data_IF_999990385153
#
_entry.id   IF_999990385153
#
_cell.length_a   1.000
_cell.length_b   1.000
_cell.length_c   1.000
_cell.angle_alpha   90.00
_cell.angle_beta   90.00
_cell.angle_gamma   90.00
#
_symmetry.space_group_name_H-M   'P 1'
#
loop_
_entity.id
_entity.type
_entity.pdbx_description
1 polymer ?
#
# COMPACT_ATOMS: atom_id res chain seq x y z
N UNK A 1 6.50 -11.75 -17.72
CA UNK A 1 5.24 -11.87 -18.98
C UNK A 1 5.83 -11.67 -20.27
N UNK A 2 5.97 -10.00 -20.37
CA UNK A 2 6.26 -9.83 -21.45
C UNK A 2 7.46 -10.20 -22.36
N UNK A 3 8.52 -10.34 -21.79
CA UNK A 3 9.82 -10.96 -22.51
C UNK A 3 9.45 -12.38 -22.69
N UNK A 4 8.90 -12.89 -21.85
CA UNK A 4 8.37 -14.30 -22.08
C UNK A 4 7.38 -14.37 -23.33
N UNK A 5 6.28 -13.57 -23.04
CA UNK A 5 5.13 -13.53 -24.28
C UNK A 5 6.20 -13.24 -25.92
N UNK A 6 6.97 -12.23 -25.70
CA UNK A 6 7.65 -12.32 -26.85
C UNK A 6 8.81 -13.28 -27.46
N UNK A 7 9.42 -13.96 -26.16
CA UNK A 7 9.57 -14.88 -26.90
C UNK A 7 9.22 -16.43 -26.98
N UNK A 8 7.99 -16.83 -26.33
CA UNK A 8 6.67 -17.44 -26.86
C UNK A 8 6.42 -17.05 -28.25
N UNK A 9 5.80 -15.92 -28.37
CA UNK A 9 5.80 -15.18 -29.67
C UNK A 9 7.16 -15.28 -30.94
N UNK A 10 7.73 -14.99 -30.50
CA UNK A 10 9.15 -15.02 -31.38
C UNK A 10 9.71 -16.55 -31.70
N UNK A 11 9.38 -17.61 -30.66
CA UNK A 11 9.18 -18.72 -31.28
C UNK A 11 10.94 -19.44 -30.51
N UNK A 12 11.20 -18.22 -29.25
CA UNK A 12 12.78 -18.34 -29.07
C UNK A 12 13.11 -19.59 -28.09
N UNK A 13 13.99 -20.00 -27.00
CA UNK A 13 13.93 -21.29 -26.36
C UNK A 13 13.40 -20.44 -24.66
N UNK A 14 12.50 -21.00 -24.19
CA UNK A 14 11.91 -20.47 -22.81
C UNK A 14 12.48 -21.62 -22.16
N UNK A 15 12.93 -21.06 -20.75
CA UNK A 15 13.71 -21.86 -19.90
C UNK A 15 12.64 -22.33 -18.97
N UNK A 16 12.74 -23.81 -18.17
CA UNK A 16 11.80 -24.61 -17.65
C UNK A 16 11.05 -23.98 -16.40
N UNK A 17 12.49 -22.82 -15.66
CA UNK A 17 12.02 -22.20 -14.84
C UNK A 17 10.68 -20.85 -14.90
N UNK A 18 11.17 -20.41 -16.24
CA UNK A 18 10.22 -19.62 -16.89
C UNK A 18 8.55 -20.54 -16.96
N UNK A 19 8.50 -21.43 -17.38
CA UNK A 19 7.36 -21.98 -17.38
C UNK A 19 7.13 -22.22 -15.94
N UNK A 20 7.47 -22.97 -15.38
CA UNK A 20 7.00 -22.95 -14.36
C UNK A 20 6.18 -22.08 -13.26
N UNK A 21 7.23 -20.94 -13.55
CA UNK A 21 6.79 -19.48 -12.77
C UNK A 21 5.15 -19.04 -13.62
N UNK A 22 5.04 -19.75 -14.61
CA UNK A 22 3.57 -19.03 -15.18
C UNK A 22 2.59 -20.36 -15.02
N UNK A 23 2.59 -21.55 -14.82
CA UNK A 23 1.82 -22.70 -14.16
C UNK A 23 1.84 -22.38 -12.83
N UNK A 24 2.02 -21.15 -11.90
CA UNK A 24 2.36 -21.03 -10.98
C UNK A 24 1.44 -19.95 -10.60
N UNK A 25 0.87 -18.98 -11.53
CA UNK A 25 0.16 -17.72 -11.96
C UNK A 25 -1.41 -18.46 -12.12
N UNK A 26 -2.24 -18.83 -11.04
CA UNK A 26 -3.59 -18.85 -11.17
C UNK A 26 -4.19 -17.14 -11.58
N UNK A 27 -4.75 -16.83 -13.25
CA UNK A 27 -5.57 -15.80 -13.16
C UNK A 27 -6.86 -16.44 -12.87
N UNK A 28 -7.15 -15.35 -11.63
CA UNK A 28 -8.95 -15.45 -11.29
C UNK A 28 -9.68 -14.56 -12.41
N UNK A 29 -11.03 -14.67 -11.92
CA UNK A 29 -11.74 -13.70 -12.38
C UNK A 29 -11.63 -11.91 -13.28
N UNK A 30 -12.18 -11.20 -14.07
CA UNK A 30 -11.98 -10.51 -14.02
C UNK A 30 -13.10 -9.68 -12.72
N UNK A 31 -12.58 -8.15 -12.44
CA UNK A 31 -13.77 -7.69 -11.22
C UNK A 31 -13.19 -6.01 -11.84
N UNK A 32 -14.54 -5.31 -11.51
CA UNK A 32 -14.33 -3.93 -11.86
C UNK A 32 -13.97 -3.36 -10.17
N UNK A 33 -12.78 -2.44 -11.01
CA UNK A 33 -11.85 -2.12 -9.65
C UNK A 33 -12.44 -0.48 -9.71
N UNK A 34 -13.07 0.17 -10.83
CA UNK A 34 -13.53 1.75 -10.59
C UNK A 34 -11.89 2.75 -11.26
N UNK A 35 -11.57 3.48 -10.22
CA UNK A 35 -10.10 3.84 -10.34
C UNK A 35 -9.30 4.07 -9.04
N UNK A 36 -9.51 2.14 -8.94
CA UNK A 36 -8.83 1.72 -8.05
C UNK A 36 -7.59 2.27 -7.77
N UNK A 37 -7.65 2.92 -6.24
CA UNK A 37 -5.87 3.01 -5.82
C UNK A 37 -5.04 2.39 -5.19
N UNK A 38 -5.87 1.26 -4.41
CA UNK A 38 -5.03 0.44 -3.47
C UNK A 38 -5.74 -0.89 -3.00
N UNK A 39 -5.31 -1.94 -3.00
CA UNK A 39 -5.75 -3.24 -2.51
C UNK A 39 -4.95 -3.68 -0.98
N UNK A 40 -6.00 -4.30 -0.58
CA UNK A 40 -5.40 -4.95 0.96
C UNK A 40 -5.88 -6.33 1.23
N UNK A 41 -4.92 -7.25 1.77
CA UNK A 41 -5.69 -8.36 2.47
C UNK A 41 -5.78 -8.70 4.20
N UNK A 42 -7.06 -8.67 4.24
CA UNK A 42 -7.73 -9.19 5.61
C UNK A 42 -7.55 -10.28 6.05
N UNK A 43 -6.11 -10.89 6.62
CA UNK A 43 -6.47 -12.10 7.05
C UNK A 43 -7.06 -12.68 7.92
N UNK A 44 -7.83 -12.25 8.26
CA UNK A 44 -9.09 -12.82 9.61
C UNK A 44 -10.38 -12.90 8.79
N UNK A 45 -10.65 -12.05 8.30
CA UNK A 45 -11.95 -12.35 7.12
C UNK A 45 -11.67 -13.01 5.89
N UNK A 46 -10.45 -13.52 5.53
CA UNK A 46 -10.14 -13.01 4.43
C UNK A 46 -10.96 -13.02 3.29
N UNK A 47 -11.09 -11.74 3.52
CA UNK A 47 -11.48 -10.72 2.57
C UNK A 47 -10.26 -9.80 1.42
N UNK A 48 -10.84 -9.70 0.54
CA UNK A 48 -9.67 -8.10 -0.08
C UNK A 48 -10.70 -6.99 0.44
N UNK A 49 -9.53 -5.88 0.53
CA UNK A 49 -10.37 -4.08 0.57
C UNK A 49 -9.54 -3.62 -0.51
N UNK A 50 -10.53 -3.36 -1.20
CA UNK A 50 -10.26 -1.95 -2.56
C UNK A 50 -10.47 -0.95 -2.14
N UNK A 51 -9.77 0.05 -2.21
CA UNK A 51 -9.78 1.55 -1.74
C UNK A 51 -9.84 1.96 -3.60
N UNK A 52 -11.02 2.72 -3.87
CA UNK A 52 -10.61 3.40 -4.67
C UNK A 52 -10.78 5.05 -4.98
N UNK A 53 -10.61 5.91 -5.76
CA UNK A 53 -11.21 7.18 -5.80
C UNK A 53 -12.47 7.30 -6.10
N UNK A 54 -13.13 8.15 -5.68
CA UNK A 54 -14.96 8.58 -6.12
C UNK A 54 -14.84 9.58 -6.63
N UNK A 55 -16.51 10.00 -7.16
CA UNK A 55 -16.66 11.10 -8.13
C UNK A 55 -15.77 12.27 -8.05
N UNK A 56 -15.05 12.78 -6.90
CA UNK A 56 -14.58 14.04 -6.84
C UNK A 56 -13.16 13.74 -6.16
N UNK A 57 -11.72 14.46 -5.78
CA UNK A 57 -10.74 14.39 -5.15
C UNK A 57 -10.66 14.34 -3.26
N UNK A 58 -11.87 14.63 -2.85
CA UNK A 58 -11.80 13.72 -1.68
C UNK A 58 -12.87 12.84 -1.18
N UNK A 59 -13.35 12.62 -2.08
CA UNK A 59 -14.20 11.39 -1.86
C UNK A 59 -13.54 10.15 -2.33
N UNK A 60 -13.72 8.91 -1.37
CA UNK A 60 -13.30 7.66 -1.82
C UNK A 60 -14.35 6.42 -1.68
N UNK A 61 -14.21 5.31 -1.72
CA UNK A 61 -14.78 4.44 -1.60
C UNK A 61 -13.79 2.50 -1.20
N UNK A 62 -14.22 2.54 0.38
CA UNK A 62 -13.74 0.81 0.31
C UNK A 62 -14.60 0.28 0.48
N UNK A 63 -13.80 -0.77 -0.25
CA UNK A 63 -15.06 -2.79 -0.71
C UNK A 63 -14.40 -3.48 0.07
N UNK A 64 -15.41 -3.85 0.66
CA UNK A 64 -14.99 -5.76 0.60
C UNK A 64 -15.18 -6.27 -0.66
N UNK A 65 -14.07 -7.05 -1.35
CA UNK A 65 -14.31 -8.15 -2.49
C UNK A 65 -14.17 -9.44 -1.78
N UNK A 66 -14.65 -10.42 -2.53
CA UNK A 66 -14.78 -12.09 -1.86
C UNK A 66 -13.73 -12.21 -2.79
N UNK A 67 -13.04 -13.25 -2.51
CA UNK A 67 -11.76 -13.60 -2.83
C UNK A 67 -11.91 -14.66 -3.79
N UNK A 68 -13.50 -15.41 -3.80
CA UNK A 68 -13.69 -16.63 -4.38
C UNK A 68 -14.16 -15.98 -5.97
N UNK A 69 -14.86 -14.65 -5.77
CA UNK A 69 -16.11 -14.70 -7.10
C UNK A 69 -15.32 -13.18 -7.39
N UNK A 70 -14.79 -12.79 -6.53
CA UNK A 70 -14.21 -11.52 -7.01
C UNK A 70 -15.02 -10.13 -7.22
N UNK A 71 -16.17 -10.83 -6.56
CA UNK A 71 -17.67 -9.68 -6.63
C UNK A 71 -17.32 -8.32 -5.78
N UNK A 72 -18.00 -7.30 -5.22
CA UNK A 72 -18.15 -6.48 -4.24
C UNK A 72 -19.13 -7.15 -2.61
N UNK A 73 -18.58 -6.89 -1.98
CA UNK A 73 -19.30 -7.50 -0.93
C UNK A 73 -20.43 -6.41 0.01
N UNK A 74 -19.57 -5.11 -0.01
CA UNK A 74 -20.55 -4.27 1.22
C UNK A 74 -19.16 -3.10 0.58
N UNK A 75 -19.33 -1.81 0.56
CA UNK A 75 -19.02 -0.52 -0.09
C UNK A 75 -19.03 0.29 1.19
N UNK A 76 -18.38 1.31 1.35
CA UNK A 76 -18.91 2.94 2.00
C UNK A 76 -18.25 3.95 1.35
N UNK A 77 -18.72 5.05 0.88
CA UNK A 77 -18.02 6.26 0.67
C UNK A 77 -17.49 7.02 2.09
N UNK A 78 -16.26 7.61 1.87
CA UNK A 78 -15.87 8.50 3.23
C UNK A 78 -14.70 9.53 2.13
N UNK A 79 -14.87 10.21 3.14
CA UNK A 79 -14.22 11.16 3.02
C UNK A 79 -13.39 11.52 4.29
N UNK A 80 -12.21 12.33 4.37
CA UNK A 80 -11.35 12.87 5.72
C UNK A 80 -11.23 13.96 5.59
N UNK A 81 -11.67 14.70 6.72
CA UNK A 81 -11.17 15.76 7.53
C UNK A 81 -10.47 16.31 8.40
N UNK A 82 -9.49 16.96 8.39
CA UNK A 82 -8.39 16.96 9.45
C UNK A 82 -8.72 17.67 10.70
N UNK A 83 -9.08 16.87 11.53
CA UNK A 83 -10.00 17.57 12.84
C UNK A 83 -9.40 18.81 13.43
N UNK A 84 -7.89 19.40 13.38
CA UNK A 84 -7.43 20.27 13.54
C UNK A 84 -8.23 22.11 12.74
N UNK A 85 -7.45 21.32 11.28
CA UNK A 85 -7.98 22.74 10.09
C UNK A 85 -9.70 22.59 9.88
N UNK A 86 -10.22 21.39 9.81
CA UNK A 86 -11.33 21.40 9.37
C UNK A 86 -11.40 21.29 7.56
N UNK A 87 -10.06 20.89 7.18
CA UNK A 87 -9.39 21.17 5.85
C UNK A 87 -9.91 19.63 5.59
N UNK A 88 -10.43 19.42 3.76
CA UNK A 88 -10.61 17.68 3.70
C UNK A 88 -9.33 17.61 3.11
N UNK A 89 -9.14 16.55 3.44
CA UNK A 89 -8.12 15.54 2.75
C UNK A 89 -8.17 14.61 1.70
N UNK A 90 -7.37 15.33 0.86
CA UNK A 90 -6.99 14.72 -0.52
C UNK A 90 -7.25 13.35 -0.43
N UNK A 91 -7.92 12.45 -1.13
CA UNK A 91 -8.22 11.00 -1.89
C UNK A 91 -6.71 10.49 -1.88
N UNK A 92 -6.20 9.38 -0.93
CA UNK A 92 -5.29 8.92 -0.77
C UNK A 92 -4.65 7.85 -1.35
N UNK A 93 -3.48 7.57 -2.04
CA UNK A 93 -3.56 6.03 -3.05
C UNK A 93 -3.04 4.93 -2.49
N UNK A 94 -3.16 4.48 -1.17
CA UNK A 94 -2.57 3.89 -0.35
C UNK A 94 -3.62 3.31 0.91
N UNK A 95 -3.39 2.21 1.14
CA UNK A 95 -4.23 1.23 2.27
C UNK A 95 -3.44 0.26 2.66
N UNK A 96 -3.51 0.20 3.82
CA UNK A 96 -3.47 -1.23 4.50
C UNK A 96 -4.87 -1.61 5.84
N UNK A 97 -4.42 -2.89 5.64
CA UNK A 97 -5.42 -3.72 6.99
C UNK A 97 -4.91 -4.21 7.54
N UNK A 98 -4.82 -4.29 9.34
CA UNK A 98 -4.27 -5.40 9.71
C UNK A 98 -5.17 -6.55 9.85
N UNK A 99 -5.02 -7.81 10.65
CA UNK A 99 -6.19 -9.08 10.80
C UNK A 99 -6.56 -9.01 12.65
N UNK A 100 -6.78 -7.53 12.83
CA UNK A 100 -7.49 -7.32 14.22
C UNK A 100 -8.70 -6.07 13.34
N UNK A 101 -8.28 -5.92 12.01
CA UNK A 101 -9.47 -4.79 11.42
C UNK A 101 -8.86 -3.12 11.43
N UNK A 102 -7.60 -2.75 12.11
CA UNK A 102 -7.33 -1.70 11.84
C UNK A 102 -6.78 -1.40 10.66
N UNK A 103 -7.01 0.35 10.38
CA UNK A 103 -6.73 0.13 8.28
C UNK A 103 -6.07 1.78 9.26
N UNK A 104 -4.96 1.77 8.01
CA UNK A 104 -3.79 2.32 8.10
C UNK A 104 -3.79 3.11 6.63
N UNK A 105 -3.29 4.68 6.37
CA UNK A 105 -3.78 5.30 5.31
C UNK A 105 -2.46 6.12 5.74
N UNK A 106 -1.70 6.91 4.82
CA UNK A 106 -0.55 7.63 4.62
C UNK A 106 -0.93 8.50 3.72
N UNK A 107 -0.50 10.18 3.67
CA UNK A 107 -0.54 11.30 3.13
C UNK A 107 1.11 12.00 3.04
N UNK A 108 1.14 12.16 1.89
CA UNK A 108 2.18 13.70 1.43
C UNK A 108 2.02 14.71 1.86
N UNK A 109 2.16 15.74 2.23
CA UNK A 109 2.07 17.36 2.22
C UNK A 109 2.96 17.97 1.18
N UNK A 110 1.94 18.35 0.55
CA UNK A 110 2.73 19.18 -1.29
C UNK A 110 2.47 20.43 -1.02
N UNK A 111 2.45 20.97 -1.51
CA UNK A 111 2.73 22.79 -1.39
C UNK A 111 1.04 22.98 -1.56
N UNK A 112 0.39 22.46 -2.61
CA UNK A 112 -0.89 22.56 -2.95
C UNK A 112 -1.95 22.02 -1.46
N UNK A 113 -1.22 21.43 -0.83
CA UNK A 113 -2.23 20.84 0.33
C UNK A 113 -1.62 21.77 1.46
N UNK A 114 -0.36 22.23 2.03
CA UNK A 114 0.19 23.15 2.70
C UNK A 114 -0.79 24.18 3.22
N UNK A 115 -1.77 24.10 4.43
CA UNK A 115 -1.98 25.39 5.22
C UNK A 115 -1.25 25.51 6.39
N UNK A 116 -0.97 24.20 7.44
CA UNK A 116 -0.06 24.56 8.24
C UNK A 116 1.36 24.84 8.34
N UNK A 117 1.99 26.23 9.26
CA UNK A 117 3.55 26.66 8.75
C UNK A 117 4.01 25.45 8.89
N UNK A 118 3.88 24.86 9.75
CA UNK A 118 4.97 23.44 11.07
C UNK A 118 4.96 22.21 9.72
N UNK A 119 4.32 22.56 8.81
CA UNK A 119 4.30 21.25 7.89
C UNK A 119 5.26 21.47 6.57
N UNK A 120 5.88 20.77 6.22
CA UNK A 120 7.37 20.50 5.24
C UNK A 120 6.44 20.00 3.85
N UNK A 121 6.62 20.83 2.58
CA UNK A 121 6.54 19.13 1.26
C UNK A 121 7.41 18.29 1.80
N UNK A 122 6.60 17.50 1.54
CA UNK A 122 7.46 16.02 1.87
C UNK A 122 7.16 15.33 2.97
N UNK A 123 6.52 16.15 4.15
CA UNK A 123 6.10 15.08 5.45
C UNK A 123 5.34 14.28 5.14
N UNK A 124 5.07 13.76 5.60
CA UNK A 124 4.33 12.05 5.71
C UNK A 124 3.65 12.27 7.05
N UNK A 125 2.33 12.21 6.87
CA UNK A 125 1.53 12.28 8.10
C UNK A 125 0.92 10.84 7.89
N UNK A 126 0.66 10.35 9.20
CA UNK A 126 -0.07 8.78 9.15
C UNK A 126 -1.57 8.98 10.16
N UNK A 127 -1.97 8.44 9.42
CA UNK A 127 -3.72 7.85 9.62
C UNK A 127 -3.68 6.66 10.05
N UNK A 128 -4.56 6.02 11.35
CA UNK A 128 -5.07 4.92 11.94
C UNK A 128 -6.90 5.03 12.03
N UNK A 129 -7.09 3.82 11.76
CA UNK A 129 -8.66 3.70 11.81
C UNK A 129 -9.35 2.14 12.08
N UNK A 130 -10.63 2.47 11.69
CA UNK A 130 -11.05 0.75 11.33
C UNK A 130 -13.11 1.26 11.26
N UNK A 131 -13.34 0.39 10.79
CA UNK A 131 -15.14 0.42 10.32
C UNK A 131 -15.99 0.61 11.80
N UNK A 132 -17.03 1.78 11.83
CA UNK A 132 -17.84 1.77 13.01
C UNK A 132 -19.00 2.32 11.98
N UNK A 133 -19.80 1.59 12.85
CA UNK A 133 -21.75 1.56 11.98
C UNK A 133 -21.30 1.81 10.04
N UNK A 134 -20.74 0.38 9.63
CA UNK A 134 -20.48 0.24 8.60
C UNK A 134 -19.81 1.59 7.22
N UNK A 135 -18.80 2.42 7.92
CA UNK A 135 -18.23 3.43 8.15
C UNK A 135 -17.08 3.42 8.48
N UNK A 136 -15.59 3.49 7.71
CA UNK A 136 -14.52 3.94 8.20
C UNK A 136 -14.27 5.02 8.77
N UNK A 137 -13.17 4.98 9.79
CA UNK A 137 -13.35 6.24 10.73
C UNK A 137 -11.89 5.97 10.71
N UNK A 138 -11.26 7.44 10.44
CA UNK A 138 -9.80 7.43 10.60
C UNK A 138 -9.96 8.85 11.82
N UNK A 139 -8.32 8.63 12.49
CA UNK A 139 -7.66 9.81 12.89
C UNK A 139 -6.41 10.19 12.14
N UNK A 140 -5.90 11.13 12.40
CA UNK A 140 -4.41 11.68 12.12
C UNK A 140 -3.81 11.16 13.43
N UNK A 141 -2.48 10.79 13.72
CA UNK A 141 -1.98 10.32 14.62
C UNK A 141 -0.52 11.89 15.14
N UNK A 142 -0.49 12.10 16.13
CA UNK A 142 0.58 13.10 16.66
C UNK A 142 1.90 13.14 15.74
N UNK A 143 2.33 11.77 15.63
CA UNK A 143 3.61 12.26 14.44
C UNK A 143 3.43 12.64 13.16
N UNK A 144 4.34 13.35 12.70
CA UNK A 144 4.49 13.73 11.59
C UNK A 144 6.12 13.09 11.01
N UNK A 145 6.48 12.25 9.95
CA UNK A 145 7.89 11.73 9.32
C UNK A 145 8.18 13.33 8.24
N UNK A 146 9.12 13.52 8.87
CA UNK A 146 9.69 14.71 7.99
C UNK A 146 10.83 14.20 6.54
N UNK A 147 10.44 13.00 6.34
CA UNK A 147 11.00 12.75 5.12
C UNK A 147 10.49 11.62 4.32
N UNK A 148 10.26 11.49 2.88
CA UNK A 148 9.24 10.17 2.50
C UNK A 148 10.90 9.68 1.39
N UNK A 149 10.60 8.19 2.14
CA UNK A 149 11.78 7.20 1.16
C UNK A 149 12.42 8.05 0.00
N UNK A 150 10.96 8.00 -1.00
CA UNK A 150 11.32 8.19 -2.11
C UNK A 150 10.38 8.79 -2.74
N UNK A 151 10.36 8.70 -4.43
CA UNK A 151 9.53 10.19 -5.10
C UNK A 151 7.85 9.61 -5.29
N UNK A 152 7.43 8.35 -5.88
CA UNK A 152 6.45 7.89 -5.83
C UNK A 152 5.85 7.21 -4.68
N UNK A 153 4.88 7.19 -4.01
CA UNK A 153 4.20 7.35 -2.97
C UNK A 153 3.12 6.09 -2.60
N UNK A 154 2.57 5.03 -3.43
CA UNK A 154 1.68 4.39 -3.80
C UNK A 154 1.42 3.49 -2.56
N UNK A 155 2.25 2.45 -1.88
CA UNK A 155 1.85 1.46 -1.28
C UNK A 155 2.51 1.33 0.06
N UNK A 156 1.32 0.87 0.73
CA UNK A 156 1.34 0.68 2.01
C UNK A 156 1.08 -1.26 2.43
N UNK A 157 1.98 -1.47 3.67
CA UNK A 157 1.79 -2.71 4.14
C UNK A 157 1.85 -3.16 5.64
N UNK A 158 1.07 -4.09 6.30
CA UNK A 158 1.32 -4.32 7.90
C UNK A 158 1.75 -5.53 7.71
N UNK A 159 2.80 -5.59 8.64
CA UNK A 159 3.46 -6.52 8.74
C UNK A 159 2.83 -7.04 10.88
N UNK A 160 2.43 -8.08 10.88
CA UNK A 160 2.03 -8.37 12.06
C UNK A 160 3.11 -8.98 12.93
N UNK A 161 3.82 -9.85 12.52
CA UNK A 161 4.72 -10.29 12.89
C UNK A 161 5.45 -9.25 14.04
N UNK A 162 5.91 -8.36 13.34
CA UNK A 162 6.90 -7.07 14.10
C UNK A 162 5.97 -5.89 14.25
N UNK A 163 4.68 -5.79 14.06
CA UNK A 163 3.55 -4.74 14.59
C UNK A 163 4.34 -3.32 13.50
N UNK A 164 4.98 -3.47 12.42
CA UNK A 164 5.15 -2.27 11.67
C UNK A 164 4.25 -2.32 10.48
N UNK A 165 4.06 -0.95 9.94
CA UNK A 165 3.82 -0.53 8.98
C UNK A 165 4.99 -0.37 7.86
N UNK A 166 4.94 -0.32 6.66
CA UNK A 166 6.04 -0.56 5.34
C UNK A 166 5.46 0.47 4.65
N UNK A 167 5.99 1.38 4.66
CA UNK A 167 5.79 2.34 3.75
C UNK A 167 6.75 2.91 2.50
N UNK A 168 6.05 2.29 1.02
CA UNK A 168 6.86 1.68 0.35
C UNK A 168 7.12 2.27 -0.87
N UNK A 169 7.87 2.82 -1.26
CA UNK A 169 8.35 3.83 -2.69
C UNK A 169 9.01 3.35 -3.45
N UNK A 170 9.54 4.23 -4.93
CA UNK A 170 10.07 3.14 -5.52
C UNK A 170 11.61 2.98 -5.34
N UNK A 171 11.62 1.56 -4.85
CA UNK A 171 12.64 0.77 -4.55
C UNK A 171 13.30 0.90 -3.30
N UNK A 172 12.69 1.66 -2.57
CA UNK A 172 13.08 2.18 -0.88
C UNK A 172 11.59 1.92 0.12
N UNK A 173 12.13 1.61 1.17
CA UNK A 173 10.63 1.41 2.44
C UNK A 173 11.14 1.71 3.60
N UNK A 174 10.15 2.00 4.66
CA UNK A 174 10.26 2.86 5.67
C UNK A 174 9.29 1.88 6.56
N UNK A 175 9.81 1.58 7.46
CA UNK A 175 8.88 0.98 8.25
C UNK A 175 9.05 1.07 9.64
N UNK A 176 7.52 1.16 10.16
CA UNK A 176 7.26 2.42 10.87
C UNK A 176 5.87 1.54 11.97
N UNK A 177 7.49 1.58 13.37
CA UNK A 177 6.56 0.63 14.51
C UNK A 177 5.30 1.05 14.80
N UNK A 178 4.10 0.39 15.09
CA UNK A 178 2.87 0.92 15.33
C UNK A 178 3.03 1.05 16.98
N UNK A 179 3.58 0.62 17.22
CA UNK A 179 3.67 0.68 18.96
C UNK A 179 3.55 2.50 19.39
N UNK A 180 4.55 3.05 18.51
CA UNK A 180 4.95 4.22 18.94
C UNK A 180 3.98 5.44 17.82
N UNK A 181 4.04 5.05 16.96
CA UNK A 181 3.25 6.36 15.85
C UNK A 181 2.50 6.42 16.40
N UNK A 182 1.08 5.80 16.65
CA UNK A 182 0.02 5.56 17.25
C UNK A 182 0.02 6.56 18.37
N UNK A 183 0.63 6.67 19.36
CA UNK A 183 1.28 7.51 20.73
C UNK A 183 1.93 8.62 20.43
N UNK A 184 2.39 8.59 19.27
CA UNK A 184 3.13 9.86 18.86
C UNK A 184 4.63 10.06 19.72
N UNK A 185 5.32 8.59 19.62
CA UNK A 185 6.99 8.93 20.82
C UNK A 185 7.50 8.22 19.54
N UNK A 186 7.05 8.03 18.15
CA UNK A 186 8.61 8.33 17.48
C UNK A 186 9.32 8.78 17.12
N UNK A 187 10.80 8.29 17.31
CA UNK A 187 12.06 8.75 16.84
C UNK A 187 12.65 7.87 15.74
N UNK A 188 13.91 9.15 14.94
CA UNK A 188 14.70 8.63 14.19
C UNK A 188 15.23 7.19 13.93
N UNK A 189 15.86 6.47 15.30
CA UNK A 189 16.56 5.50 15.63
C UNK A 189 15.25 3.94 15.23
N UNK A 190 13.91 4.31 15.25
CA UNK A 190 12.86 3.83 15.49
C UNK A 190 12.85 3.31 14.53
N UNK A 191 12.66 3.47 13.47
CA UNK A 191 12.90 3.34 11.62
C UNK A 191 13.87 2.36 11.17
N UNK A 192 13.06 1.14 10.43
CA UNK A 192 14.05 0.31 9.55
C UNK A 192 13.53 1.07 8.58
N UNK A 193 14.49 1.22 7.20
CA UNK A 193 14.70 1.31 6.11
C UNK A 193 15.46 0.72 5.54
N UNK A 194 15.31 0.71 4.18
CA UNK A 194 15.74 -0.39 3.23
C UNK A 194 15.68 0.24 1.83
N UNK A 195 16.98 0.46 0.98
CA UNK A 195 16.95 0.53 -0.33
C UNK A 195 17.42 -0.84 -0.96
N UNK A 196 16.35 -0.72 -2.03
CA UNK A 196 16.52 -2.06 -2.95
C UNK A 196 17.48 -1.21 -4.36
N UNK A 197 18.79 -1.48 -4.09
CA UNK A 197 19.43 -0.87 -5.23
C UNK A 197 20.04 -1.89 -6.49
N UNK A 198 19.83 -1.73 -7.46
CA UNK A 198 20.50 -2.44 -8.48
C UNK A 198 22.33 -2.03 -8.38
N UNK A 199 22.93 -3.59 -8.94
CA UNK A 199 24.38 -3.68 -9.08
C UNK A 199 24.83 -1.92 -9.72
N UNK A 200 24.44 -0.85 -10.98
CA UNK A 200 24.69 -0.39 -11.81
C UNK A 200 24.16 1.04 -10.88
N UNK A 201 23.33 0.89 -9.90
CA UNK A 201 23.23 2.24 -8.73
C UNK A 201 21.86 2.71 -9.04
N UNK A 202 20.79 2.01 -10.06
CA UNK A 202 19.46 2.03 -9.95
C UNK A 202 18.54 1.73 -8.58
N UNK A 203 17.29 2.49 -8.55
CA UNK A 203 16.53 1.65 -7.79
C UNK A 203 15.17 0.50 -8.75
N UNK A 204 14.87 -0.42 -8.11
CA UNK A 204 13.55 -1.18 -8.36
C UNK A 204 12.60 -0.25 -8.13
N UNK A 205 11.70 -0.08 -9.45
CA UNK A 205 10.02 0.15 -9.25
C UNK A 205 9.34 -0.82 -8.46
N UNK A 206 8.50 -0.28 -7.42
CA UNK A 206 7.67 -1.13 -6.45
C UNK A 206 5.89 -1.26 -7.16
N UNK A 207 5.61 -2.05 -7.56
CA UNK A 207 4.03 -1.88 -7.35
C UNK A 207 2.97 -2.46 -6.45
N UNK A 208 3.87 -3.45 -5.25
CA UNK A 208 3.11 -3.52 -3.82
C UNK A 208 4.14 -4.25 -2.81
N UNK A 209 3.24 -4.97 -1.65
CA UNK A 209 4.16 -5.45 -0.64
C UNK A 209 3.05 -6.35 -0.52
N UNK A 210 2.95 -7.37 0.04
CA UNK A 210 2.29 -8.40 1.34
C UNK A 210 3.04 -9.76 1.42
N UNK A 211 2.66 -9.99 2.57
CA UNK A 211 3.08 -10.86 3.70
C UNK A 211 2.25 -12.21 3.48
N UNK A 212 3.32 -13.10 3.18
CA UNK A 212 3.20 -14.88 3.23
C UNK A 212 2.70 -15.31 4.87
N UNK A 213 2.03 -16.31 4.91
CA UNK A 213 1.43 -16.87 5.83
C UNK A 213 2.88 -16.79 7.14
N UNK A 214 4.41 -16.97 6.65
CA UNK A 214 5.20 -17.11 7.54
C UNK A 214 6.01 -15.63 7.74
N UNK A 215 4.98 -14.83 7.53
CA UNK A 215 5.52 -13.09 7.66
C UNK A 215 6.78 -13.06 6.62
N UNK A 216 6.91 -13.66 6.03
CA UNK A 216 8.09 -13.54 4.29
C UNK A 216 7.39 -12.73 3.48
N UNK A 217 8.11 -11.41 3.39
CA UNK A 217 7.67 -10.76 2.10
C UNK A 217 7.52 -10.60 1.18
N UNK A 218 6.75 -10.73 0.31
CA UNK A 218 6.52 -10.73 -1.50
C UNK A 218 6.65 -9.52 -1.81
N UNK A 219 7.40 -9.25 -2.86
CA UNK A 219 7.38 -7.30 -3.31
C UNK A 219 6.47 -7.66 -4.71
N UNK A 220 5.79 -6.81 -5.44
CA UNK A 220 5.86 -6.95 -6.73
C UNK A 220 6.06 -5.31 -7.09
N UNK A 221 6.98 -5.94 -8.74
CA UNK A 221 8.49 -4.72 -9.19
C UNK A 221 7.44 -4.60 -10.68
N UNK A 222 7.76 -3.21 -10.81
CA UNK A 222 7.49 -2.76 -12.67
C UNK A 222 8.92 -3.06 -12.84
N UNK A 223 9.42 -3.81 -13.71
CA UNK A 223 10.47 -4.14 -15.23
C UNK A 223 9.97 -5.50 -15.53
N UNK A 224 8.74 -5.84 -15.69
CA UNK A 224 8.52 -7.65 -15.65
C UNK A 224 8.01 -7.52 -14.73
N UNK A 225 7.14 -8.81 -14.36
CA UNK A 225 6.93 -9.39 -13.61
C UNK A 225 7.91 -10.43 -12.83
N UNK A 226 8.36 -10.04 -11.72
CA UNK A 226 9.38 -10.68 -10.77
C UNK A 226 8.74 -11.00 -9.48
N UNK A 227 8.75 -12.00 -8.86
CA UNK A 227 8.00 -11.99 -7.67
C UNK A 227 9.56 -12.02 -6.68
N UNK A 228 9.98 -11.09 -6.12
CA UNK A 228 11.09 -11.61 -5.08
C UNK A 228 10.39 -12.02 -3.85
N UNK A 229 11.27 -12.45 -3.15
CA UNK A 229 11.21 -13.14 -1.60
C UNK A 229 12.27 -12.10 -0.53
N UNK A 230 11.56 -11.67 0.16
CA UNK A 230 12.42 -10.46 1.28
C UNK A 230 12.84 -11.35 1.94
N UNK A 231 14.08 -11.26 3.05
CA UNK A 231 14.81 -11.75 4.12
C UNK A 231 14.32 -11.27 5.68
#
# INVERSE_FOLDING_TARGET
MRELEKLVNGQRFVSTKMLQALDSVQVGPEFYTGHGQALSFDAKSKRLWLMAEGDDAYKQSLTQVDLKTLAPVESADFSFTDPRSHDKINSERNFAIDNTGNMYIVSVVTNKTKKDTNLQNGDVMLYHGRMVDGKPKFSITPTVIRSKPGYYTQFLSFNEKDQKLYYITDGAYLAIPMTKWLVGSLTYPDFDMGVYATQDGGTREFEAMDWGPTHQSYLVVNRGAELMKGQ
#
